data_IF_452900227083
#
_entry.id   IF_452900227083
#
_cell.length_a   1.000
_cell.length_b   1.000
_cell.length_c   1.000
_cell.angle_alpha   90.00
_cell.angle_beta   90.00
_cell.angle_gamma   90.00
#
_symmetry.space_group_name_H-M   'P 1'
#
loop_
_entity.id
_entity.type
_entity.pdbx_description
1 polymer ?
#
# COMPACT_ATOMS: atom_id res chain seq x y z
N UNK A 1 -19.99 -10.57 3.09
CA UNK A 1 -18.91 -10.33 3.90
C UNK A 1 -19.24 -8.85 3.28
N UNK A 2 -18.96 -7.54 3.76
CA UNK A 2 -19.08 -6.36 3.25
C UNK A 2 -17.96 -6.04 1.93
N UNK A 3 -18.10 -5.93 0.58
CA UNK A 3 -17.06 -5.59 -0.42
C UNK A 3 -16.25 -4.58 0.74
N UNK A 4 -15.82 -4.13 1.28
CA UNK A 4 -14.85 -3.16 2.16
C UNK A 4 -13.93 -4.08 2.79
N UNK A 5 -14.61 -5.43 3.48
CA UNK A 5 -12.92 -5.97 3.54
C UNK A 5 -12.22 -6.16 2.64
N UNK A 6 -12.58 -6.57 1.57
CA UNK A 6 -11.55 -6.94 0.26
C UNK A 6 -10.28 -5.59 0.06
N UNK A 7 -11.13 -4.43 0.37
CA UNK A 7 -9.96 -3.22 0.42
C UNK A 7 -8.60 -3.46 1.51
N UNK A 8 -8.56 -4.66 2.35
CA UNK A 8 -7.80 -4.55 3.41
C UNK A 8 -6.84 -5.81 2.45
N UNK A 9 -7.04 -6.35 1.87
CA UNK A 9 -6.18 -7.26 1.17
C UNK A 9 -5.23 -6.65 -0.42
N UNK A 10 -5.90 -5.34 -0.58
CA UNK A 10 -4.88 -4.57 -1.45
C UNK A 10 -3.52 -4.41 -0.80
N UNK A 11 -2.99 -3.92 0.29
CA UNK A 11 -1.86 -3.64 0.85
C UNK A 11 -1.16 -4.91 1.09
N UNK A 12 -1.96 -5.99 1.42
CA UNK A 12 -1.56 -7.28 1.87
C UNK A 12 -0.50 -7.88 0.49
N UNK A 13 -1.58 -7.94 -0.40
CA UNK A 13 -1.16 -8.67 -1.90
C UNK A 13 0.14 -7.86 -2.37
N UNK A 14 0.55 -6.38 -2.49
CA UNK A 14 0.84 -5.26 -2.91
C UNK A 14 2.09 -6.06 -2.17
N UNK A 15 2.48 -5.89 -0.93
CA UNK A 15 3.57 -6.39 0.19
C UNK A 15 4.19 -7.14 -0.54
N UNK A 16 3.52 -8.82 -1.00
CA UNK A 16 4.07 -9.49 -1.24
C UNK A 16 4.23 -9.78 -2.53
N UNK A 17 4.32 -8.96 -3.29
CA UNK A 17 4.73 -8.96 -4.58
C UNK A 17 5.82 -7.83 -4.69
N UNK A 18 6.97 -8.78 -4.17
CA UNK A 18 8.24 -7.77 -3.59
C UNK A 18 8.78 -7.32 -4.86
N UNK A 19 8.89 -8.32 -6.19
CA UNK A 19 9.37 -8.67 -7.04
C UNK A 19 9.01 -6.95 -8.22
N UNK A 20 8.01 -6.38 -7.79
CA UNK A 20 7.33 -5.59 -8.32
C UNK A 20 7.90 -4.15 -7.99
N UNK A 21 8.20 -4.35 -6.88
CA UNK A 21 8.71 -2.75 -5.91
C UNK A 21 10.47 -2.69 -5.60
N UNK A 22 11.08 -4.01 -6.12
CA UNK A 22 12.69 -4.16 -5.53
C UNK A 22 13.39 -4.07 -6.67
N UNK A 23 13.18 -2.53 -7.02
CA UNK A 23 13.71 -2.22 -8.41
C UNK A 23 14.79 -0.64 -7.89
N UNK A 24 15.77 -0.50 -8.57
CA UNK A 24 17.29 0.67 -8.28
C UNK A 24 16.24 1.71 -8.57
N UNK A 25 15.42 1.60 -9.78
CA UNK A 25 14.87 2.91 -10.26
C UNK A 25 13.64 2.91 -10.24
N UNK A 26 12.54 3.53 -10.96
CA UNK A 26 12.87 5.37 -10.91
C UNK A 26 13.91 5.47 -8.77
N UNK A 27 14.32 6.45 -8.87
CA UNK A 27 15.35 6.92 -7.67
C UNK A 27 13.94 8.59 -7.74
N UNK A 28 13.94 8.56 -6.77
CA UNK A 28 13.15 9.39 -5.99
C UNK A 28 14.13 10.58 -4.82
N UNK A 29 14.76 11.65 -4.97
CA UNK A 29 15.89 12.54 -4.25
C UNK A 29 16.83 11.56 -3.99
N UNK A 30 17.53 10.78 -4.77
CA UNK A 30 18.73 9.70 -4.41
C UNK A 30 18.19 8.16 -3.89
N UNK A 31 16.59 8.05 -3.05
CA UNK A 31 16.29 7.00 -2.37
C UNK A 31 15.80 5.98 -3.48
N UNK A 32 16.27 4.73 -3.55
CA UNK A 32 16.16 3.52 -4.94
C UNK A 32 14.40 3.88 -4.34
N UNK A 33 13.70 2.89 -5.59
CA UNK A 33 12.43 2.66 -5.99
C UNK A 33 11.69 1.71 -4.55
N UNK A 34 12.21 0.80 -3.92
CA UNK A 34 12.19 0.14 -3.04
C UNK A 34 11.82 0.83 -1.78
N UNK A 35 12.38 1.95 -1.31
CA UNK A 35 12.10 2.71 -0.08
C UNK A 35 11.02 3.21 0.39
N UNK A 36 11.07 4.72 -1.14
CA UNK A 36 9.69 5.64 -1.36
C UNK A 36 8.53 4.69 -1.49
N UNK A 37 8.17 3.71 -2.09
CA UNK A 37 7.27 2.69 -2.80
C UNK A 37 7.07 2.47 -1.32
N UNK A 38 7.54 2.12 -0.33
CA UNK A 38 7.00 1.95 0.96
C UNK A 38 6.74 2.72 1.58
N UNK A 39 6.73 4.12 1.97
CA UNK A 39 6.27 5.63 2.31
C UNK A 39 5.15 5.62 1.50
N UNK A 40 4.64 5.36 0.05
CA UNK A 40 3.81 5.64 -0.13
C UNK A 40 2.59 5.15 -0.13
N UNK A 41 2.77 3.46 0.28
CA UNK A 41 2.20 2.46 0.99
C UNK A 41 1.11 2.68 2.23
N UNK A 42 2.18 3.49 3.08
CA UNK A 42 1.66 4.35 4.02
C UNK A 42 0.18 5.13 4.49
N UNK A 43 0.10 6.18 3.52
CA UNK A 43 -1.29 6.73 3.58
C UNK A 43 -1.80 6.02 2.58
N UNK A 44 -1.53 4.89 1.90
CA UNK A 44 -2.98 4.15 0.99
C UNK A 44 -3.68 3.26 2.47
N UNK A 45 -2.68 2.53 3.19
CA UNK A 45 -3.44 1.57 4.10
C UNK A 45 -3.37 2.29 5.28
N UNK A 46 -3.42 3.57 5.47
CA UNK A 46 -4.20 4.00 6.50
C UNK A 46 -5.87 5.17 6.03
N UNK A 47 -5.44 5.35 4.74
CA UNK A 47 -6.93 5.57 3.82
C UNK A 47 -7.92 4.46 3.72
N UNK A 48 -7.27 3.00 3.70
CA UNK A 48 -8.05 1.93 3.55
C UNK A 48 -8.74 1.57 4.96
N UNK A 49 -7.75 1.85 5.76
CA UNK A 49 -8.51 1.50 7.35
C UNK A 49 -9.47 2.85 7.50
N UNK A 50 -9.38 3.41 7.24
CA UNK A 50 -10.32 4.72 7.85
C UNK A 50 -11.13 4.62 7.04
N UNK A 51 -11.15 4.42 5.65
CA UNK A 51 -12.78 4.00 4.57
C UNK A 51 -13.58 2.77 5.45
N UNK A 52 -12.74 2.03 5.67
CA UNK A 52 -13.23 0.76 6.09
C UNK A 52 -13.95 1.08 7.31
N UNK A 53 -13.31 1.94 8.74
CA UNK A 53 -14.08 2.29 9.54
C UNK A 53 -15.40 2.98 9.49
N UNK A 54 -15.38 3.79 8.47
CA UNK A 54 -16.22 5.15 8.22
C UNK A 54 -17.71 4.34 7.18
N UNK A 55 -17.64 3.17 7.17
CA UNK A 55 -18.73 2.41 6.53
C UNK A 55 -19.10 1.17 7.49
N UNK A 56 -18.28 0.87 8.21
CA UNK A 56 -18.44 -0.35 9.35
C UNK A 56 -19.48 0.41 10.35
N UNK A 57 -19.77 1.95 10.57
CA UNK A 57 -20.89 2.26 11.41
C UNK A 57 -21.49 2.37 10.33
#
# INVERSE_FOLDING_TARGET
MKPLHLLLLIPCLAILWVSSYNLDAPRLLGFPFFYWSQLVWIPITSLAIYLYDRNAK
#
